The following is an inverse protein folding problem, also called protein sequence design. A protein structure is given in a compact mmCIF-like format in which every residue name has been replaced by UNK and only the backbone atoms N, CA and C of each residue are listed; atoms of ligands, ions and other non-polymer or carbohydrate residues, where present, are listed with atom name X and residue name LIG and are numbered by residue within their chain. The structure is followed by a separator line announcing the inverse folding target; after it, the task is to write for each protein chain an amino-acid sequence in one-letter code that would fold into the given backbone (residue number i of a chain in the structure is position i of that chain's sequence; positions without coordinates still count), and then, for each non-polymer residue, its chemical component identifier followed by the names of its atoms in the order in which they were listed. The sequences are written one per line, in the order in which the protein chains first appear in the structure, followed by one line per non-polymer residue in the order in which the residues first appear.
data_IF_097769338736
#
_entry.id   IF_097769338736
#
_cell.length_a   1.000
_cell.length_b   1.000
_cell.length_c   1.000
_cell.angle_alpha   90.00
_cell.angle_beta   90.00
_cell.angle_gamma   90.00
#
_symmetry.space_group_name_H-M   'P 1'
#
loop_
_entity.id
_entity.type
_entity.pdbx_description
1 polymer ?
#
# COMPACT_ATOMS: atom_id res chain seq x y z
N UNK A 1 -4.76 -5.29 -28.94
CA UNK A 1 -4.64 -4.00 -27.67
C UNK A 1 -4.01 -4.77 -26.13
N UNK A 2 -2.85 -4.11 -25.45
CA UNK A 2 -2.12 -5.17 -24.19
C UNK A 2 -3.51 -4.59 -23.22
N UNK A 3 -4.14 -5.71 -22.45
CA UNK A 3 -4.77 -5.95 -21.61
C UNK A 3 -4.37 -5.21 -20.02
N UNK A 4 -4.50 -4.02 -19.60
CA UNK A 4 -3.94 -3.07 -18.77
C UNK A 4 -4.11 -3.89 -17.69
N UNK A 5 -2.89 -4.30 -16.75
CA UNK A 5 -3.34 -5.03 -15.64
C UNK A 5 -2.75 -4.00 -14.26
N UNK A 6 -3.72 -3.99 -13.38
CA UNK A 6 -3.91 -2.91 -12.28
C UNK A 6 -4.05 -3.64 -10.89
N UNK A 7 -3.15 -3.59 -9.64
CA UNK A 7 -2.33 -4.09 -8.64
C UNK A 7 -2.64 -3.13 -7.71
N UNK A 8 -3.18 -3.53 -6.44
CA UNK A 8 -3.42 -3.08 -5.59
C UNK A 8 -2.80 -3.92 -4.15
N UNK A 9 -1.87 -2.89 -3.20
CA UNK A 9 -1.33 -3.65 -1.92
C UNK A 9 -2.02 -3.43 -1.10
N UNK A 10 -2.99 -4.28 -0.17
CA UNK A 10 -2.82 -3.73 0.96
C UNK A 10 -2.24 -4.46 2.29
N UNK A 11 -1.99 -4.31 3.45
CA UNK A 11 -1.54 -4.42 4.43
C UNK A 11 -1.17 -3.89 5.40
N UNK A 12 -0.96 -4.20 6.84
CA UNK A 12 -0.62 -3.42 7.53
C UNK A 12 0.27 -2.38 7.88
N UNK A 13 1.05 -1.61 9.04
CA UNK A 13 2.01 -0.76 8.62
C UNK A 13 3.48 -2.18 9.19
N UNK A 14 4.83 -1.91 8.17
CA UNK A 14 5.75 -2.57 8.08
C UNK A 14 5.59 -4.49 7.74
N UNK A 15 3.93 -4.58 6.92
CA UNK A 15 3.86 -5.81 6.52
C UNK A 15 4.78 -5.87 5.09
N UNK A 16 5.64 -4.88 4.44
CA UNK A 16 6.73 -5.22 3.61
C UNK A 16 5.75 -5.10 2.25
N UNK A 17 4.94 -4.59 2.05
CA UNK A 17 4.22 -4.42 0.64
C UNK A 17 5.41 -3.33 -0.20
N UNK A 18 6.36 -2.40 0.35
CA UNK A 18 7.20 -1.98 -0.23
C UNK A 18 8.26 -3.26 -0.86
N UNK A 19 8.62 -3.54 -0.28
CA UNK A 19 9.35 -4.98 -0.78
C UNK A 19 8.44 -5.72 -2.22
N UNK A 20 7.48 -6.13 -1.57
CA UNK A 20 6.25 -6.37 -2.50
C UNK A 20 6.63 -6.61 -4.35
N UNK A 21 6.27 -4.55 -3.73
CA UNK A 21 6.48 -3.37 -5.12
C UNK A 21 7.65 -3.78 -5.76
N UNK A 22 8.68 -3.93 -5.19
CA UNK A 22 9.98 -3.71 -5.66
C UNK A 22 10.03 -5.20 -6.09
N UNK A 23 9.79 -6.54 -5.32
CA UNK A 23 9.80 -7.92 -6.37
C UNK A 23 8.91 -7.58 -7.58
N UNK A 24 7.23 -7.12 -7.84
CA UNK A 24 6.69 -7.08 -8.76
C UNK A 24 7.54 -6.63 -10.09
N UNK A 25 7.92 -5.47 -9.78
CA UNK A 25 8.73 -4.51 -10.82
C UNK A 25 9.81 -5.32 -11.41
N UNK A 26 10.25 -6.09 -10.72
CA UNK A 26 11.73 -6.98 -11.08
C UNK A 26 10.83 -8.17 -12.03
N UNK A 27 9.58 -8.53 -12.28
CA UNK A 27 8.87 -9.36 -13.11
C UNK A 27 8.57 -8.46 -14.50
N UNK A 28 8.11 -7.43 -14.16
CA UNK A 28 7.72 -6.67 -15.02
C UNK A 28 8.70 -6.15 -16.39
N UNK A 29 9.46 -6.59 -16.48
CA UNK A 29 11.16 -6.11 -17.40
C UNK A 29 10.28 -6.31 -18.96
N UNK A 30 10.85 -4.91 -19.46
CA UNK A 30 9.76 -4.46 -20.85
C UNK A 30 8.74 -4.19 -20.80
N UNK A 31 8.02 -3.60 -19.75
CA UNK A 31 6.84 -3.39 -19.21
C UNK A 31 6.66 -1.74 -18.36
N UNK A 32 5.81 -1.04 -19.73
CA UNK A 32 5.90 0.68 -18.53
C UNK A 32 4.57 0.03 -17.20
N UNK A 33 5.89 0.71 -16.59
CA UNK A 33 4.98 -0.09 -14.35
C UNK A 33 4.68 1.55 -14.38
N UNK A 34 3.04 1.83 -13.92
CA UNK A 34 2.83 2.79 -12.96
C UNK A 34 2.72 2.62 -11.39
N UNK A 35 3.38 3.21 -10.62
CA UNK A 35 3.75 2.96 -9.72
C UNK A 35 2.52 4.33 -8.65
N UNK A 36 1.50 4.43 -8.00
CA UNK A 36 0.19 5.18 -7.25
C UNK A 36 0.96 4.77 -5.59
N UNK A 37 1.64 5.24 -5.08
CA UNK A 37 1.21 5.53 -3.55
C UNK A 37 0.23 6.11 -3.18
N UNK A 38 -0.95 6.33 -2.23
CA UNK A 38 -1.55 6.66 -2.32
C UNK A 38 -1.27 8.15 -1.58
N UNK A 39 0.30 8.06 -0.54
CA UNK A 39 0.81 9.39 0.33
C UNK A 39 1.55 9.83 -0.40
N UNK A 40 1.48 10.10 -1.64
CA UNK A 40 3.10 10.48 -1.89
C UNK A 40 2.15 11.53 -2.65
N UNK A 41 1.11 11.76 -3.00
CA UNK A 41 0.40 12.71 -3.14
C UNK A 41 0.08 13.80 -2.33
N UNK A 42 0.02 13.23 -0.40
CA UNK A 42 0.19 14.42 0.34
C UNK A 42 1.36 14.90 0.07
N UNK A 43 2.50 13.43 0.99
CA UNK A 43 3.49 14.13 0.74
C UNK A 43 4.23 15.43 -0.30
N UNK A 44 3.99 15.17 -1.30
CA UNK A 44 4.47 15.86 -2.37
C UNK A 44 3.79 17.79 -2.04
N UNK A 45 2.48 17.71 -1.64
CA UNK A 45 1.89 18.91 -1.25
C UNK A 45 2.30 19.29 -0.29
N UNK A 46 2.61 19.06 0.61
CA UNK A 46 3.34 19.20 1.99
C UNK A 46 4.62 19.41 2.07
N UNK A 47 5.51 18.82 0.76
CA UNK A 47 6.70 19.11 0.65
C UNK A 47 6.71 20.68 0.08
N UNK A 48 6.08 21.58 -0.45
CA UNK A 48 5.56 22.52 -0.37
C UNK A 48 5.84 23.84 0.44
N UNK A 49 5.53 23.41 1.78
CA UNK A 49 5.07 23.91 3.12
C UNK A 49 6.18 23.60 4.26
N UNK A 50 6.90 22.17 3.58
CA UNK A 50 7.63 21.65 4.79
C UNK A 50 9.11 21.14 4.44
N UNK A 51 10.09 21.48 5.13
CA UNK A 51 11.54 20.16 4.61
C UNK A 51 11.24 19.14 4.63
N UNK A 52 10.62 19.01 5.44
CA UNK A 52 10.16 17.33 5.91
C UNK A 52 9.33 16.65 6.81
N UNK A 53 8.35 17.10 5.85
CA UNK A 53 6.67 16.13 6.10
C UNK A 53 7.13 14.69 6.92
N UNK A 54 5.89 14.81 7.80
CA UNK A 54 5.93 13.69 8.76
C UNK A 54 4.48 12.63 8.07
N UNK A 55 4.63 11.96 9.19
CA UNK A 55 3.39 10.95 9.04
C UNK A 55 2.10 11.54 9.41
N UNK A 56 2.24 12.43 10.75
CA UNK A 56 1.35 12.99 11.32
C UNK A 56 0.91 13.51 10.37
N UNK A 57 1.76 14.87 9.95
CA UNK A 57 1.27 16.05 8.57
C UNK A 57 0.45 15.24 7.55
N UNK A 58 0.56 14.02 7.36
CA UNK A 58 -0.15 13.36 6.41
C UNK A 58 -1.28 12.75 6.48
N UNK A 59 -1.23 12.17 7.91
CA UNK A 59 -2.93 12.06 8.63
C UNK A 59 -3.44 12.83 8.76
N UNK A 60 -3.11 14.41 9.03
CA UNK A 60 -3.64 16.02 9.44
C UNK A 60 -4.19 15.95 7.80
N UNK A 61 -3.66 15.83 6.94
CA UNK A 61 -4.01 16.76 5.64
C UNK A 61 -5.06 15.52 5.49
N UNK A 62 -4.76 14.70 4.98
CA UNK A 62 -6.33 13.90 4.49
C UNK A 62 -7.19 13.60 5.41
N UNK A 63 -6.91 14.01 6.51
CA UNK A 63 -8.09 14.08 7.51
C UNK A 63 -8.91 15.62 6.88
N UNK A 64 -8.56 16.28 6.72
CA UNK A 64 -9.06 17.72 6.06
C UNK A 64 -9.65 17.51 5.27
N UNK A 65 -8.93 16.66 3.92
CA UNK A 65 -9.30 16.78 2.89
C UNK A 65 -10.73 15.68 2.98
N UNK A 66 -10.88 14.88 3.63
CA UNK A 66 -12.06 13.90 4.03
C UNK A 66 -12.85 14.60 4.58
N UNK A 67 -12.48 15.39 5.29
CA UNK A 67 -13.79 15.89 6.11
C UNK A 67 -14.34 17.16 4.73
N UNK A 68 -13.93 17.88 4.32
CA UNK A 68 -14.08 18.76 2.86
C UNK A 68 -15.09 18.45 2.08
N UNK A 69 -14.21 16.69 1.39
CA UNK A 69 -14.51 16.15 0.11
C UNK A 69 -14.82 14.71 -0.16
N UNK A 70 -14.66 14.31 1.27
CA UNK A 70 -15.44 12.91 1.47
C UNK A 70 -14.27 11.73 1.47
N UNK A 71 -14.46 10.80 2.00
CA UNK A 71 -13.67 9.23 2.22
C UNK A 71 -12.73 9.12 1.10
N UNK A 72 -13.72 8.97 0.11
CA UNK A 72 -12.73 8.25 -1.42
C UNK A 72 -12.16 9.58 -2.00
N UNK A 73 -11.50 10.53 -1.79
CA UNK A 73 -10.90 11.54 -2.29
C UNK A 73 -9.46 11.12 -2.77
N UNK A 74 -9.25 10.57 -1.69
CA UNK A 74 -7.82 9.88 -2.64
C UNK A 74 -7.76 8.82 -3.29
N UNK A 75 -8.91 7.99 -3.34
CA UNK A 75 -9.18 6.69 -4.47
C UNK A 75 -9.57 7.61 -5.98
N UNK A 76 -10.36 8.63 -5.52
CA UNK A 76 -10.52 9.64 -6.96
C UNK A 76 -9.14 10.28 -7.40
N UNK A 77 -8.19 10.51 -6.54
CA UNK A 77 -6.87 11.02 -7.15
C UNK A 77 -6.52 10.22 -8.01
N UNK A 78 -6.24 8.75 -7.33
CA UNK A 78 -5.95 7.53 -7.69
C UNK A 78 -6.57 7.23 -9.28
N UNK A 79 -7.69 7.04 -9.46
CA UNK A 79 -8.36 7.03 -10.78
C UNK A 79 -7.80 7.93 -11.65
N UNK A 80 -7.99 9.29 -11.26
CA UNK A 80 -7.70 10.60 -11.88
C UNK A 80 -6.08 9.80 -12.73
N UNK A 81 -5.20 9.52 -11.89
CA UNK A 81 -3.72 9.01 -11.99
C UNK A 81 -3.43 8.03 -13.48
N UNK A 82 -4.52 6.88 -12.90
CA UNK A 82 -4.61 5.91 -14.18
C UNK A 82 -5.61 6.27 -15.17
N UNK A 83 -6.16 7.13 -15.35
CA UNK A 83 -7.09 7.55 -16.49
C UNK A 83 -6.07 8.88 -17.72
N UNK A 84 -5.17 9.66 -16.53
CA UNK A 84 -4.14 10.19 -17.47
C UNK A 84 -2.71 9.63 -17.59
N UNK A 85 -2.13 8.27 -16.97
CA UNK A 85 -1.18 7.66 -17.56
C UNK A 85 -0.92 6.92 -18.74
N UNK A 86 0.23 6.70 -19.79
CA UNK A 86 0.13 4.83 -20.28
C UNK A 86 0.92 4.33 -19.29
N UNK A 87 0.65 3.14 -19.77
CA UNK A 87 1.23 1.80 -18.47
C UNK A 87 0.27 0.81 -19.16
N UNK A 88 1.39 -0.15 -19.11
CA UNK A 88 0.82 -2.08 -19.18
C UNK A 88 0.10 -2.13 -17.78
N UNK A 89 0.93 -2.23 -16.97
CA UNK A 89 1.11 -2.30 -15.17
C UNK A 89 1.11 -1.17 -14.11
N UNK A 90 -0.19 -1.03 -13.33
CA UNK A 90 -0.20 0.11 -12.72
C UNK A 90 -0.11 -0.54 -10.98
N UNK A 91 0.36 -0.21 -9.75
CA UNK A 91 0.85 -0.73 -9.16
C UNK A 91 0.00 0.08 -8.18
N UNK A 92 -0.36 0.30 -7.04
CA UNK A 92 -1.45 0.91 -6.10
C UNK A 92 -0.97 0.67 -4.54
N UNK A 93 0.03 1.05 -4.16
CA UNK A 93 0.72 0.66 -3.03
C UNK A 93 0.01 1.88 -1.46
N UNK A 94 -0.44 0.64 -1.00
CA UNK A 94 -1.13 1.45 0.47
C UNK A 94 -2.99 2.03 0.71
N UNK A 95 -3.47 1.12 0.06
CA UNK A 95 -4.87 0.78 0.52
C UNK A 95 -5.39 0.39 1.70
N UNK A 96 -6.13 1.45 2.13
CA UNK A 96 -6.34 1.74 3.60
C UNK A 96 -7.89 1.71 3.97
N UNK A 97 -8.77 1.92 3.07
CA UNK A 97 -9.97 2.12 3.62
C UNK A 97 -10.83 1.61 2.13
N UNK A 98 -12.25 1.37 2.94
CA UNK A 98 -13.61 0.35 1.52
C UNK A 98 -13.64 1.41 0.61
N UNK A 99 -13.30 2.80 0.36
CA UNK A 99 -13.46 3.66 -0.75
C UNK A 99 -12.56 3.23 -1.90
N UNK A 100 -11.70 2.56 -1.51
CA UNK A 100 -9.94 2.57 -2.09
C UNK A 100 -10.51 1.35 -2.60
N UNK A 101 -10.72 0.11 -1.91
CA UNK A 101 -11.35 -0.58 -2.44
C UNK A 101 -12.27 -0.64 -3.56
N UNK A 102 -13.33 -0.12 -3.46
CA UNK A 102 -14.40 0.01 -4.53
C UNK A 102 -14.14 0.92 -5.46
N UNK A 103 -13.04 1.53 -5.54
CA UNK A 103 -12.45 2.06 -7.00
C UNK A 103 -12.13 1.17 -7.77
N UNK A 104 -10.30 0.12 -6.91
CA UNK A 104 -9.75 -0.52 -7.59
C UNK A 104 -10.91 -1.60 -7.90
N UNK A 105 -12.07 -1.97 -7.52
CA UNK A 105 -12.35 -2.94 -8.30
C UNK A 105 -13.76 -2.71 -9.35
N UNK A 106 -13.87 -0.81 -9.40
CA UNK A 106 -15.12 -0.56 -10.83
C UNK A 106 -13.10 -0.57 -11.81
N UNK A 107 -12.55 -0.14 -11.73
CA UNK A 107 -11.36 -0.40 -12.22
C UNK A 107 -10.78 -2.06 -13.35
N UNK A 108 -11.28 -2.23 -12.63
CA UNK A 108 -10.99 -4.01 -12.70
C UNK A 108 -10.00 -4.66 -12.52
N UNK A 109 -9.20 -3.79 -11.12
CA UNK A 109 -8.32 -4.05 -10.77
C UNK A 109 -8.10 -5.80 -9.66
N UNK A 110 -7.06 -5.69 -9.27
CA UNK A 110 -6.55 -6.72 -8.10
C UNK A 110 -5.75 -6.55 -7.25
N UNK A 111 -6.29 -7.22 -6.34
CA UNK A 111 -5.94 -7.09 -4.35
C UNK A 111 -5.13 -8.00 -4.11
N UNK A 112 -3.97 -7.88 -3.54
CA UNK A 112 -2.81 -8.28 -3.37
C UNK A 112 -2.91 -7.90 -1.78
N UNK A 113 -3.20 -9.25 -0.71
CA UNK A 113 -3.08 -8.65 0.28
C UNK A 113 -2.05 -9.23 1.22
N UNK A 114 -1.03 -8.60 1.90
CA UNK A 114 0.28 -8.93 2.38
C UNK A 114 0.32 -9.09 4.06
N UNK A 115 -0.01 -10.41 4.78
CA UNK A 115 -0.17 -10.77 5.84
C UNK A 115 0.94 -10.40 6.59
N UNK A 116 1.29 -10.01 7.78
CA UNK A 116 2.71 -10.54 8.88
C UNK A 116 2.21 -10.27 9.73
N UNK A 117 2.44 -11.36 10.60
CA UNK A 117 2.59 -11.40 12.49
C UNK A 117 3.10 -9.75 12.58
N UNK A 118 1.84 -9.79 13.84
CA UNK A 118 1.86 -8.74 14.50
C UNK A 118 3.28 -8.21 15.23
N UNK A 119 3.72 -9.36 15.99
CA UNK A 119 5.71 -9.58 16.42
C UNK A 119 6.80 -8.93 15.31
N UNK A 120 6.14 -9.81 14.37
CA UNK A 120 7.50 -9.79 13.13
C UNK A 120 7.29 -8.14 12.62
N UNK A 121 6.17 -7.42 12.63
CA UNK A 121 5.86 -6.27 12.00
C UNK A 121 6.58 -5.19 12.81
N UNK A 122 6.41 -5.44 14.41
CA UNK A 122 7.03 -4.78 15.31
C UNK A 122 8.64 -4.64 15.35
N UNK A 123 9.05 -5.90 15.24
CA UNK A 123 10.47 -5.87 15.18
C UNK A 123 10.83 -5.15 13.95
N UNK A 124 10.48 -5.51 12.75
CA UNK A 124 10.90 -4.57 11.40
C UNK A 124 11.07 -3.10 11.60
N UNK A 125 10.06 -2.57 12.32
CA UNK A 125 9.66 -1.05 12.89
C UNK A 125 11.31 -0.96 13.67
N UNK A 126 11.69 -1.66 14.75
CA UNK A 126 12.39 -1.00 15.14
C UNK A 126 14.14 -1.23 14.79
N UNK A 127 13.79 -1.94 13.55
CA UNK A 127 14.98 -2.15 12.39
C UNK A 127 15.31 -0.95 11.74
N UNK A 128 14.31 0.05 11.26
CA UNK A 128 13.82 0.34 10.11
C UNK A 128 14.86 1.90 10.67
N UNK A 129 15.11 2.36 11.42
CA UNK A 129 15.81 3.37 11.96
C UNK A 129 15.53 4.78 11.46
N UNK A 130 14.44 4.17 10.28
CA UNK A 130 13.74 5.96 9.44
C UNK A 130 12.95 6.87 10.20
N UNK A 131 13.49 7.88 10.86
CA UNK A 131 12.57 8.91 11.28
C UNK A 131 12.88 9.10 12.85
N UNK A 132 13.11 9.65 13.88
CA UNK A 132 13.29 9.69 15.09
C UNK A 132 12.01 9.63 15.49
N UNK A 133 12.38 8.83 16.24
CA UNK A 133 11.31 8.55 17.74
C UNK A 133 11.49 6.83 18.18
N UNK A 134 11.43 6.66 19.61
CA UNK A 134 11.45 5.59 20.70
C UNK A 134 11.04 4.45 19.94
N UNK A 135 12.12 3.10 20.17
CA UNK A 135 11.58 2.12 20.00
C UNK A 135 10.51 1.79 21.10
N UNK A 136 9.26 1.87 20.15
CA UNK A 136 7.70 2.02 20.79
C UNK A 136 7.48 0.03 21.54
N UNK A 137 6.80 0.20 22.49
CA UNK A 137 6.75 -1.01 23.41
C UNK A 137 5.77 -2.24 22.07
N UNK A 138 6.27 -3.34 22.45
CA UNK A 138 4.90 -4.39 22.12
C UNK A 138 3.56 -3.92 22.20
N UNK A 139 3.37 -3.58 23.42
CA UNK A 139 2.20 -3.29 23.78
C UNK A 139 1.45 -2.20 22.84
N UNK A 140 2.38 -1.11 22.97
CA UNK A 140 2.05 0.61 22.52
C UNK A 140 1.65 0.19 21.15
N UNK A 141 2.23 -0.70 20.69
CA UNK A 141 2.29 -1.18 19.14
C UNK A 141 1.09 -1.47 19.03
N UNK A 142 0.73 -2.87 19.86
CA UNK A 142 -0.97 -3.33 19.33
C UNK A 142 -1.37 -2.48 19.32
N UNK A 143 -1.79 -1.75 20.37
CA UNK A 143 -2.83 -0.50 20.38
C UNK A 143 -2.97 0.52 19.39
N UNK A 144 -1.81 0.56 18.73
CA UNK A 144 -1.77 1.15 17.39
C UNK A 144 -2.20 0.63 16.42
N UNK A 145 -1.79 -0.34 16.75
CA UNK A 145 -2.25 -1.73 15.26
C UNK A 145 -4.05 -1.99 15.82
N UNK A 146 -4.56 -1.19 16.57
CA UNK A 146 -6.01 -1.82 16.38
C UNK A 146 -6.93 -0.41 16.18
N UNK A 147 -6.13 0.65 15.48
CA UNK A 147 -6.87 1.87 15.24
C UNK A 147 -7.66 1.40 14.35
N UNK A 148 -8.86 2.24 14.07
CA UNK A 148 -9.86 2.07 12.78
C UNK A 148 -9.62 1.85 11.57
N UNK A 149 -8.40 2.80 10.98
CA UNK A 149 -7.89 2.44 9.45
C UNK A 149 -7.36 0.92 9.71
N UNK A 150 -6.46 0.51 10.69
CA UNK A 150 -5.81 -1.00 10.51
C UNK A 150 -6.94 -2.28 11.21
N UNK A 151 -7.98 -1.82 11.18
CA UNK A 151 -9.26 -2.76 11.40
C UNK A 151 -9.23 -3.04 9.88
N UNK A 152 -9.73 -1.86 8.86
CA UNK A 152 -10.32 -1.85 8.06
C UNK A 152 -9.37 -2.66 6.79
N UNK A 153 -7.92 -2.44 7.45
CA UNK A 153 -6.96 -3.05 6.00
C UNK A 153 -7.38 -4.36 6.04
N UNK A 154 -7.63 -5.25 7.60
CA UNK A 154 -8.40 -7.02 7.94
C UNK A 154 -9.50 -7.32 7.11
N UNK A 155 -10.29 -6.49 7.62
CA UNK A 155 -11.28 -6.47 6.46
C UNK A 155 -11.06 -6.79 5.01
N UNK A 156 -10.49 -5.54 4.63
CA UNK A 156 -10.18 -5.58 2.95
C UNK A 156 -9.64 -6.62 2.48
N UNK A 157 -8.67 -6.82 3.52
CA UNK A 157 -7.26 -8.36 3.23
C UNK A 157 -8.41 -9.36 3.17
N UNK A 158 -9.31 -9.36 3.80
CA UNK A 158 -10.33 -11.08 3.59
C UNK A 158 -10.99 -10.96 2.39
N UNK A 159 -11.30 -10.16 1.70
CA UNK A 159 -11.13 -10.01 0.24
C UNK A 159 -10.75 -9.63 -1.43
N UNK A 160 -9.38 -10.51 -0.51
CA UNK A 160 -7.98 -10.06 -1.33
C UNK A 160 -8.11 -11.03 -2.54
N UNK A 161 -7.80 -10.84 -3.94
CA UNK A 161 -7.59 -12.44 -4.91
C UNK A 161 -6.30 -12.95 -4.97
N UNK A 162 -5.27 -12.35 -4.29
CA UNK A 162 -4.15 -13.03 -3.93
C UNK A 162 -3.74 -12.55 -1.87
N UNK A 163 -3.22 -13.59 -1.73
CA UNK A 163 -2.81 -13.26 0.09
C UNK A 163 -1.14 -13.56 -0.44
N UNK A 164 -0.27 -13.07 0.38
CA UNK A 164 0.78 -13.39 0.66
C UNK A 164 1.35 -13.18 1.89
N UNK A 165 1.79 -14.56 2.76
CA UNK A 165 2.42 -14.63 3.98
C UNK A 165 3.90 -13.67 3.69
N UNK A 166 3.93 -13.36 4.88
CA UNK A 166 5.47 -12.39 4.74
C UNK A 166 5.66 -12.65 6.22
N UNK A 167 5.31 -14.12 6.97
CA UNK A 167 6.02 -14.27 8.19
C UNK A 167 7.16 -14.22 7.93
N UNK A 168 8.03 -15.45 6.82
CA UNK A 168 9.04 -16.09 6.66
C UNK A 168 9.93 -15.14 6.04
N UNK A 169 11.26 -15.44 5.29
CA UNK A 169 11.86 -15.22 4.97
C UNK A 169 11.56 -14.10 3.26
N UNK A 170 12.92 -13.62 2.81
CA UNK A 170 12.87 -13.32 1.61
C UNK A 170 13.12 -13.84 0.63
N UNK A 171 13.61 -15.59 0.63
CA UNK A 171 13.22 -16.04 -0.21
C UNK A 171 11.85 -16.59 -0.86
N UNK A 172 11.33 -16.87 0.58
CA UNK A 172 9.81 -17.47 0.42
C UNK A 172 8.94 -16.26 0.35
N UNK A 173 9.13 -14.94 0.27
CA UNK A 173 8.04 -14.05 -0.08
C UNK A 173 8.68 -13.88 -1.61
N UNK A 174 10.01 -13.66 -2.39
CA UNK A 174 10.01 -14.01 -3.71
C UNK A 174 9.74 -15.12 -4.52
N UNK A 175 9.72 -15.99 -3.97
CA UNK A 175 8.34 -17.13 -4.33
C UNK A 175 7.34 -16.98 -4.51
N UNK A 176 6.59 -16.42 -3.59
CA UNK A 176 5.15 -16.16 -3.13
C UNK A 176 4.62 -14.95 -4.41
N UNK A 177 5.37 -13.83 -4.53
CA UNK A 177 5.53 -12.96 -5.35
C UNK A 177 5.47 -13.70 -7.32
N UNK A 178 6.36 -14.15 -6.94
CA UNK A 178 6.54 -15.21 -8.33
C UNK A 178 5.19 -15.81 -9.06
N UNK A 179 4.43 -16.62 -8.07
CA UNK A 179 3.65 -17.29 -8.24
C UNK A 179 2.48 -16.44 -8.76
N UNK A 180 2.15 -15.44 -8.17
CA UNK A 180 1.35 -13.76 -8.37
C UNK A 180 1.63 -13.53 -9.89
N UNK A 181 3.09 -13.45 -10.15
CA UNK A 181 3.31 -13.05 -11.41
C UNK A 181 2.60 -13.64 -12.27
N UNK A 182 2.88 -15.11 -12.28
CA UNK A 182 2.95 -16.06 -13.40
C UNK A 182 1.41 -16.35 -13.32
N UNK A 183 0.70 -16.12 -12.55
CA UNK A 183 -0.86 -16.18 -12.52
C UNK A 183 -1.55 -15.22 -13.15
N UNK A 184 -0.96 -14.24 -13.22
CA UNK A 184 -1.40 -12.79 -13.57
C UNK A 184 -0.57 -12.59 -15.24
N UNK A 185 0.35 -13.15 -15.55
CA UNK A 185 1.21 -13.34 -17.21
C UNK A 185 1.85 -11.87 -17.10
N UNK A 186 2.48 -11.43 -15.66
CA UNK A 186 3.15 -10.43 -15.62
C UNK A 186 4.46 -10.25 -15.84
#
# INVERSE_FOLDING_TARGET
MLNKIILALVGKPAAGKGTVVDLLRQQLKGKKVLVIRFSDVLTQALTLFLDKPGRQDCQWLVSCLRERYGEDILARAAERKLKQAKFDVAILDGLRVGGEEAMLRRVGGQLIFVDTPAKTRWERIGQRQEKGDDTVSFTKFLEIDQALPEKQIAAIGSGADFKIDNAGDLASLKKQVEQISQKLNL
#
